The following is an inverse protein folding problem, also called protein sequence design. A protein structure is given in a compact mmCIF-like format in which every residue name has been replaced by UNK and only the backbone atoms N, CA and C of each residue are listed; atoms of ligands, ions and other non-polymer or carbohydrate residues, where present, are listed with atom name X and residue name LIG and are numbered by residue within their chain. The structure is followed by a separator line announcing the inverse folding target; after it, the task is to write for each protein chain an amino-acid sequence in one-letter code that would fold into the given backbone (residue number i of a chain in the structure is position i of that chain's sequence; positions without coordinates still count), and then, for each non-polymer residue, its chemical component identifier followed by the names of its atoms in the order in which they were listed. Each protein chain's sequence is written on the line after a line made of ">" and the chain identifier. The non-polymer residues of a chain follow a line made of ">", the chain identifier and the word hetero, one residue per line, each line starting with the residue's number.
data_IF_584463054869
#
_entry.id   IF_584463054869
#
_cell.length_a   1.000
_cell.length_b   1.000
_cell.length_c   1.000
_cell.angle_alpha   90.00
_cell.angle_beta   90.00
_cell.angle_gamma   90.00
#
_symmetry.space_group_name_H-M   'P 1'
#
loop_
_entity.id
_entity.type
_entity.pdbx_description
1 polymer ?
#
# COMPACT_ATOMS: atom_id res chain seq x y z
N UNK A 1 -10.35 -16.89 -16.98
CA UNK A 1 -9.78 -15.72 -16.05
C UNK A 1 -9.04 -14.99 -16.70
N UNK A 2 -7.86 -15.43 -17.60
CA UNK A 2 -6.35 -14.82 -18.40
C UNK A 2 -7.10 -13.54 -19.03
N UNK A 3 -8.13 -14.24 -20.24
CA UNK A 3 -8.70 -13.22 -21.25
C UNK A 3 -9.30 -11.62 -20.34
N UNK A 4 -9.99 -11.53 -19.57
CA UNK A 4 -10.41 -10.77 -18.19
C UNK A 4 -9.38 -9.92 -17.61
N UNK A 5 -8.03 -10.51 -17.48
CA UNK A 5 -7.00 -9.73 -16.72
C UNK A 5 -6.49 -8.74 -17.81
N UNK A 6 -6.27 -9.40 -19.35
CA UNK A 6 -5.76 -8.74 -20.26
C UNK A 6 -6.53 -7.66 -20.70
N UNK A 7 -7.84 -7.74 -20.22
CA UNK A 7 -9.12 -6.40 -20.98
C UNK A 7 -8.62 -5.16 -19.68
N UNK A 8 -7.98 -5.18 -18.73
CA UNK A 8 -7.87 -4.37 -18.00
C UNK A 8 -6.63 -3.41 -17.85
N UNK A 9 -5.29 -4.24 -18.37
CA UNK A 9 -3.71 -4.00 -18.48
C UNK A 9 -2.93 -4.15 -19.58
N UNK A 10 -2.31 -3.22 -20.28
CA UNK A 10 -1.30 -3.75 -21.64
C UNK A 10 -0.41 -4.43 -20.92
N UNK A 11 -0.25 -5.46 -22.35
CA UNK A 11 0.77 -6.35 -22.49
C UNK A 11 1.87 -6.38 -21.92
N UNK A 12 2.76 -5.05 -21.20
CA UNK A 12 4.12 -5.46 -21.37
C UNK A 12 3.49 -5.00 -19.58
N UNK A 13 2.71 -4.86 -19.02
CA UNK A 13 2.58 -5.12 -17.53
C UNK A 13 2.07 -6.56 -17.50
N UNK A 14 1.21 -7.44 -18.43
CA UNK A 14 1.19 -8.57 -17.92
C UNK A 14 2.53 -9.43 -18.02
N UNK A 15 3.47 -9.18 -18.69
CA UNK A 15 4.11 -10.30 -19.65
C UNK A 15 5.69 -9.75 -18.11
N UNK A 16 5.48 -8.55 -17.33
CA UNK A 16 6.44 -8.32 -16.11
C UNK A 16 6.08 -8.79 -14.55
N UNK A 17 4.24 -8.74 -14.82
CA UNK A 17 3.72 -8.77 -13.32
C UNK A 17 2.82 -10.44 -13.36
N UNK A 18 3.30 -11.21 -12.47
CA UNK A 18 2.51 -11.87 -12.27
C UNK A 18 1.03 -11.53 -11.22
N UNK A 19 -0.55 -11.90 -11.80
CA UNK A 19 -1.18 -11.18 -11.11
C UNK A 19 -1.78 -12.63 -10.64
N UNK A 20 -2.73 -12.55 -8.97
CA UNK A 20 -3.62 -13.51 -8.72
C UNK A 20 -5.01 -13.09 -8.78
N UNK A 21 -6.14 -14.00 -9.76
CA UNK A 21 -7.48 -13.86 -9.76
C UNK A 21 -8.09 -14.95 -8.76
N UNK A 22 -8.76 -15.01 -7.98
CA UNK A 22 -9.34 -16.00 -7.33
C UNK A 22 -10.86 -15.87 -6.82
N UNK A 23 -11.40 -16.51 -7.03
CA UNK A 23 -13.14 -16.61 -6.99
C UNK A 23 -13.42 -17.78 -5.93
N UNK A 24 -14.18 -17.60 -4.41
CA UNK A 24 -14.40 -18.28 -3.70
C UNK A 24 -15.23 -18.49 -2.90
N UNK A 25 -15.83 -19.60 -2.77
CA UNK A 25 -16.94 -19.82 -2.12
C UNK A 25 -17.07 -19.34 -0.51
N UNK A 26 -18.26 -18.73 0.56
CA UNK A 26 -18.04 -18.79 1.57
C UNK A 26 -16.63 -19.37 2.32
N UNK A 27 -17.18 -21.22 2.08
CA UNK A 27 -16.36 -22.45 2.79
C UNK A 27 -14.80 -22.26 2.50
N UNK A 28 -14.38 -21.38 1.71
CA UNK A 28 -12.84 -21.27 0.82
C UNK A 28 -12.33 -19.77 1.63
N UNK A 29 -13.06 -18.72 1.90
CA UNK A 29 -12.77 -17.90 2.54
C UNK A 29 -11.93 -17.85 3.76
N UNK A 30 -10.50 -17.57 3.74
CA UNK A 30 -10.31 -17.06 5.00
C UNK A 30 -10.79 -15.81 6.34
N UNK A 31 -11.41 -16.46 6.97
CA UNK A 31 -12.26 -15.74 7.74
C UNK A 31 -11.24 -14.71 8.82
N UNK A 32 -10.03 -15.08 8.85
CA UNK A 32 -8.93 -14.42 9.77
C UNK A 32 -8.10 -13.13 9.02
N UNK A 33 -8.35 -13.29 7.67
CA UNK A 33 -7.87 -12.21 6.60
C UNK A 33 -8.68 -11.62 6.41
N UNK A 34 -10.41 -11.87 6.12
CA UNK A 34 -11.29 -11.03 5.74
C UNK A 34 -12.93 -11.35 6.77
N UNK A 35 -13.16 -10.75 6.97
CA UNK A 35 -14.51 -10.07 7.84
C UNK A 35 -15.52 -10.00 6.99
N UNK A 36 -16.79 -11.42 6.46
CA UNK A 36 -17.67 -11.31 5.42
C UNK A 36 -18.48 -12.57 5.96
N UNK A 37 -20.14 -11.83 5.97
CA UNK A 37 -21.41 -12.56 5.63
C UNK A 37 -21.00 -14.28 5.52
N UNK A 38 -21.90 -15.23 5.90
CA UNK A 38 -21.80 -16.19 5.67
C UNK A 38 -21.86 -17.06 4.28
N UNK A 39 -22.73 -16.31 3.48
CA UNK A 39 -23.20 -16.61 2.28
C UNK A 39 -22.83 -16.00 1.28
N UNK A 40 -21.84 -14.66 1.89
CA UNK A 40 -21.11 -14.07 0.78
C UNK A 40 -20.24 -15.06 0.26
N UNK A 41 -19.82 -15.00 -1.43
CA UNK A 41 -18.34 -15.20 -2.20
C UNK A 41 -17.64 -13.99 -2.40
N UNK A 42 -16.56 -14.26 -3.00
CA UNK A 42 -15.45 -13.35 -2.68
C UNK A 42 -14.66 -13.28 -4.53
N UNK A 43 -14.80 -12.37 -5.04
CA UNK A 43 -13.95 -11.97 -6.00
C UNK A 43 -12.21 -11.67 -5.66
N UNK A 44 -11.02 -12.21 -5.10
CA UNK A 44 -9.72 -11.39 -4.77
C UNK A 44 -9.18 -11.40 -5.90
N UNK A 45 -8.45 -9.94 -6.23
CA UNK A 45 -7.26 -9.74 -6.97
C UNK A 45 -6.02 -8.95 -6.29
N UNK A 46 -4.89 -9.35 -6.61
CA UNK A 46 -3.90 -9.19 -6.34
C UNK A 46 -2.36 -9.55 -6.94
N UNK A 47 -1.40 -9.09 -6.79
CA UNK A 47 -0.36 -10.16 -7.27
C UNK A 47 0.34 -11.07 -6.47
N UNK A 48 0.88 -11.71 -7.51
CA UNK A 48 1.44 -13.38 -7.08
C UNK A 48 2.64 -12.78 -5.79
N UNK A 49 3.74 -12.35 -6.01
CA UNK A 49 4.66 -12.57 -5.69
C UNK A 49 5.37 -10.66 -5.09
N UNK A 50 5.98 -10.14 -4.45
CA UNK A 50 6.96 -9.36 -4.87
C UNK A 50 7.57 -8.82 -5.51
N UNK A 51 7.58 -7.48 -6.42
CA UNK A 51 8.01 -7.43 -7.30
C UNK A 51 9.61 -6.65 -7.42
N UNK A 52 10.61 -7.41 -7.27
CA UNK A 52 11.90 -6.88 -7.72
C UNK A 52 11.87 -6.14 -8.56
N UNK A 53 11.52 -4.99 -8.83
CA UNK A 53 12.34 -3.75 -9.63
C UNK A 53 12.15 -2.48 -8.88
N UNK A 54 13.00 -1.69 -9.41
CA UNK A 54 13.18 -0.26 -9.13
C UNK A 54 12.47 0.39 -9.53
N UNK A 55 11.18 1.20 -8.72
CA UNK A 55 10.61 2.45 -9.61
C UNK A 55 10.77 4.06 -8.95
N UNK A 56 12.33 4.53 -8.76
CA UNK A 56 12.62 6.30 -7.79
C UNK A 56 11.72 6.46 -8.25
N UNK A 57 11.06 7.85 -7.86
CA UNK A 57 10.37 8.79 -8.09
C UNK A 57 10.78 10.12 -7.93
N UNK A 58 12.21 10.34 -6.94
CA UNK A 58 12.72 11.25 -6.56
C UNK A 58 12.44 12.54 -7.60
N UNK A 59 13.75 11.75 -8.80
CA UNK A 59 13.42 12.70 -9.45
C UNK A 59 12.55 13.24 -10.64
N UNK A 60 11.58 12.47 -10.46
CA UNK A 60 10.59 12.13 -11.51
C UNK A 60 9.87 13.45 -11.08
N UNK A 61 9.27 13.47 -9.54
CA UNK A 61 8.58 14.42 -8.51
C UNK A 61 9.34 15.70 -8.74
N UNK A 62 10.77 16.09 -8.78
CA UNK A 62 11.67 17.20 -9.22
C UNK A 62 10.67 17.63 -10.34
N UNK A 63 11.23 17.15 -11.50
CA UNK A 63 10.86 17.63 -12.88
C UNK A 63 9.32 17.94 -12.80
N UNK A 64 8.25 17.48 -12.37
CA UNK A 64 7.09 17.95 -12.36
C UNK A 64 6.85 18.96 -11.28
N UNK A 65 7.29 19.21 -10.14
CA UNK A 65 7.44 20.17 -9.45
C UNK A 65 8.06 21.49 -10.08
N UNK A 66 9.00 21.36 -11.14
CA UNK A 66 9.41 22.39 -12.00
C UNK A 66 8.62 22.97 -13.00
N UNK A 67 7.51 21.92 -13.32
CA UNK A 67 6.38 22.25 -14.57
C UNK A 67 5.31 23.46 -13.40
N UNK A 68 4.89 22.72 -12.34
CA UNK A 68 3.88 23.23 -11.28
C UNK A 68 3.59 22.87 -10.26
N UNK A 69 3.99 23.60 -9.44
CA UNK A 69 4.29 23.71 -8.10
C UNK A 69 3.51 22.78 -6.87
N UNK A 70 3.94 21.75 -6.25
CA UNK A 70 3.12 20.66 -6.18
C UNK A 70 2.47 19.30 -6.95
N UNK A 71 2.68 19.57 -7.92
CA UNK A 71 2.38 18.33 -8.96
C UNK A 71 2.81 17.32 -8.73
N UNK A 72 4.26 17.59 -8.19
CA UNK A 72 4.93 16.00 -7.77
C UNK A 72 4.25 15.40 -6.59
N UNK A 73 4.04 15.80 -5.98
CA UNK A 73 3.44 15.84 -4.59
C UNK A 73 1.79 15.22 -4.74
N UNK A 74 1.50 15.73 -5.79
CA UNK A 74 0.09 15.20 -6.31
C UNK A 74 -0.30 13.69 -6.96
N UNK A 75 1.08 13.85 -7.55
CA UNK A 75 1.34 12.44 -8.44
C UNK A 75 1.80 11.60 -6.98
N UNK A 76 2.63 12.17 -6.31
CA UNK A 76 2.66 10.93 -5.03
C UNK A 76 1.50 10.19 -4.41
N UNK A 77 0.08 11.57 -4.03
CA UNK A 77 -0.94 11.19 -4.06
C UNK A 77 -1.82 10.52 -4.24
N UNK A 78 -1.42 10.34 -6.08
CA UNK A 78 -1.99 9.45 -7.04
C UNK A 78 -1.57 8.16 -6.37
N UNK A 79 -0.30 7.58 -6.23
CA UNK A 79 0.15 6.53 -6.17
C UNK A 79 -0.33 6.10 -5.11
N UNK A 80 0.19 6.83 -3.98
CA UNK A 80 -0.12 6.14 -2.57
C UNK A 80 -2.04 5.98 -2.23
N UNK A 81 -3.05 6.73 -3.22
CA UNK A 81 -4.41 6.57 -2.94
C UNK A 81 -4.78 5.06 -3.88
N UNK A 82 -3.37 4.19 -4.50
CA UNK A 82 -4.17 2.83 -5.28
C UNK A 82 -4.54 2.51 -4.24
N UNK A 83 -5.61 1.32 -4.40
CA UNK A 83 -6.65 0.26 -3.80
C UNK A 83 -5.65 -0.67 -3.71
N UNK A 84 -4.82 -1.43 -4.81
CA UNK A 84 -3.68 -1.74 -4.37
C UNK A 84 -2.65 -1.59 -3.82
N UNK A 85 -2.21 -1.68 -2.66
CA UNK A 85 -0.34 -1.36 -1.71
C UNK A 85 0.18 -0.95 -2.70
N UNK A 86 1.15 0.72 -3.51
CA UNK A 86 1.97 0.40 -3.39
C UNK A 86 2.87 0.86 -2.36
N UNK A 87 3.86 0.45 -2.24
CA UNK A 87 4.89 1.00 -1.00
C UNK A 87 5.88 2.58 -1.92
N UNK A 88 5.02 3.75 -1.59
CA UNK A 88 5.32 5.15 -1.61
C UNK A 88 6.05 5.04 -0.35
N UNK A 89 6.73 6.53 -0.27
CA UNK A 89 6.81 6.90 1.06
C UNK A 89 5.82 7.12 2.25
N UNK A 90 4.47 7.37 1.38
CA UNK A 90 3.24 7.57 2.39
C UNK A 90 2.70 6.20 2.84
N UNK A 91 2.74 5.26 1.96
CA UNK A 91 2.28 3.76 2.10
C UNK A 91 3.13 3.57 2.91
N UNK A 92 4.59 3.24 3.11
CA UNK A 92 5.36 2.13 3.61
C UNK A 92 5.44 3.08 4.99
N UNK A 93 5.06 4.69 4.91
CA UNK A 93 5.14 5.44 6.77
C UNK A 93 3.53 5.07 7.38
N UNK A 94 2.34 4.89 6.67
CA UNK A 94 1.14 4.42 6.94
C UNK A 94 1.34 2.26 7.19
N UNK A 95 1.70 1.70 6.71
CA UNK A 95 2.55 0.49 6.87
C UNK A 95 3.27 0.84 7.92
N UNK A 96 4.30 1.02 8.71
CA UNK A 96 4.66 1.20 9.55
C UNK A 96 4.15 1.32 11.22
N UNK A 97 3.43 2.68 10.80
CA UNK A 97 2.25 3.36 11.70
C UNK A 97 1.52 2.36 12.19
N UNK A 98 0.99 1.30 10.68
CA UNK A 98 -0.20 0.48 11.83
C UNK A 98 0.62 -0.71 12.80
N UNK A 99 1.70 -1.15 11.98
CA UNK A 99 1.80 -2.04 12.42
C UNK A 99 2.96 -1.99 13.86
N UNK A 100 3.35 -0.83 13.69
CA UNK A 100 4.45 -0.50 14.71
C UNK A 100 4.04 -0.22 15.59
N UNK A 101 3.51 0.97 15.12
CA UNK A 101 3.06 2.29 16.16
C UNK A 101 1.95 2.25 16.35
N UNK A 102 0.60 1.34 16.41
CA UNK A 102 -0.76 1.02 16.91
C UNK A 102 -1.49 1.91 15.29
N UNK A 103 -0.85 3.23 14.60
CA UNK A 103 -1.32 3.93 14.17
C UNK A 103 -1.02 5.62 13.89
N UNK A 104 -0.07 5.55 15.56
CA UNK A 104 -0.10 6.71 15.35
C UNK A 104 1.53 7.10 15.04
N UNK A 105 1.63 8.50 14.71
CA UNK A 105 2.62 9.20 14.33
C UNK A 105 3.74 9.06 14.36
N UNK A 106 4.14 8.42 15.60
CA UNK A 106 5.63 7.39 15.78
C UNK A 106 5.73 6.56 16.95
N UNK A 107 6.52 6.22 17.38
CA UNK A 107 6.14 5.09 18.55
C UNK A 107 6.24 5.76 19.95
N UNK A 108 6.22 6.68 20.66
CA UNK A 108 6.26 7.38 21.66
C UNK A 108 5.15 7.01 22.52
N UNK A 109 4.28 6.90 21.75
CA UNK A 109 2.87 6.44 23.18
C UNK A 109 3.02 4.78 23.53
N UNK A 110 3.12 3.69 22.04
CA UNK A 110 3.51 2.82 22.59
C UNK A 110 4.83 2.47 23.33
N UNK A 111 6.30 3.17 22.86
CA UNK A 111 6.53 3.31 24.09
C UNK A 111 6.35 3.71 25.29
N UNK A 112 5.99 4.67 25.81
CA UNK A 112 5.06 4.82 26.97
C UNK A 112 4.76 3.76 27.58
N UNK A 113 3.45 3.15 27.23
CA UNK A 113 2.78 2.49 27.24
C UNK A 113 3.33 1.28 28.12
N UNK A 114 4.59 0.66 27.36
CA UNK A 114 5.30 -0.50 27.20
C UNK A 114 6.38 -0.21 28.65
N UNK A 115 7.09 0.95 28.68
CA UNK A 115 7.61 1.56 29.58
C UNK A 115 6.98 1.69 30.73
N UNK A 116 6.31 1.70 31.19
CA UNK A 116 5.06 1.60 32.26
C UNK A 116 4.82 0.20 32.67
N UNK A 117 4.59 -1.07 31.62
CA UNK A 117 4.11 -2.34 31.78
C UNK A 117 5.49 -3.17 32.39
N UNK A 118 6.55 -2.89 31.72
CA UNK A 118 7.88 -3.47 32.11
C UNK A 118 8.35 -2.82 33.64
N UNK A 119 8.00 -1.67 33.70
CA UNK A 119 8.48 -0.69 35.41
C UNK A 119 7.26 -1.47 36.55
N UNK A 120 6.13 -2.00 35.99
CA UNK A 120 5.88 -2.94 37.03
C UNK A 120 6.87 -4.42 37.33
N UNK A 121 7.86 -4.87 36.47
CA UNK A 121 8.33 -5.97 36.31
C UNK A 121 10.11 -6.28 37.27
N UNK A 122 10.29 -4.56 36.51
CA UNK A 122 11.87 -4.45 36.74
C UNK A 122 11.37 -2.94 37.58
N UNK A 123 12.37 -2.94 38.99
CA UNK A 123 12.53 -1.89 39.63
C UNK A 123 13.27 -1.28 38.97
N UNK A 124 14.05 -0.33 37.99
CA UNK A 124 14.92 0.27 37.64
C UNK A 124 14.10 0.12 36.31
N UNK A 125 13.91 1.90 36.41
CA UNK A 125 13.03 2.65 35.11
C UNK A 125 14.14 2.66 33.65
N UNK A 126 15.19 2.80 33.80
CA UNK A 126 16.37 2.50 32.46
C UNK A 126 16.18 0.93 31.84
N UNK A 127 16.18 0.30 32.80
CA UNK A 127 15.97 -1.02 32.61
C UNK A 127 14.85 -1.82 31.77
N UNK A 128 13.34 -0.61 32.01
CA UNK A 128 12.25 -0.72 31.27
C UNK A 128 12.13 -0.20 30.14
N UNK A 129 12.52 1.16 30.03
CA UNK A 129 12.43 2.01 28.80
C UNK A 129 13.65 1.30 27.72
N UNK A 130 14.86 0.16 28.32
CA UNK A 130 15.65 -0.08 27.38
C UNK A 130 14.94 -1.73 26.32
N UNK A 131 13.67 -2.06 27.78
CA UNK A 131 13.35 -3.41 27.37
C UNK A 131 11.70 -3.10 26.50
N UNK A 132 11.84 -1.69 26.79
CA UNK A 132 10.55 -0.93 25.69
C UNK A 132 10.70 -0.92 24.36
N UNK A 133 12.22 -0.36 24.24
CA UNK A 133 12.95 -0.02 22.98
C UNK A 133 12.75 -1.54 22.49
N UNK A 134 13.42 -2.41 22.55
CA UNK A 134 13.80 -3.25 22.34
C UNK A 134 13.01 -4.15 21.40
N UNK A 135 11.27 -3.89 21.50
CA UNK A 135 10.15 -4.29 21.32
C UNK A 135 9.64 -3.79 20.16
N UNK A 136 10.63 -2.03 19.49
CA UNK A 136 9.98 -1.55 18.77
C UNK A 136 10.63 -2.17 17.35
N UNK A 137 10.26 -2.49 15.75
CA UNK A 137 10.67 -3.06 15.35
C UNK A 137 10.61 -1.93 14.14
N UNK A 138 10.57 -1.13 14.33
CA UNK A 138 11.11 0.07 12.81
C UNK A 138 10.98 1.80 13.73
N UNK A 139 12.06 2.16 14.49
CA UNK A 139 11.54 3.55 14.23
C UNK A 139 11.69 4.60 13.74
N UNK A 140 11.03 6.00 14.07
CA UNK A 140 10.52 6.76 13.37
C UNK A 140 11.62 7.80 13.23
N UNK A 141 12.86 7.32 14.05
CA UNK A 141 14.19 8.55 13.37
C UNK A 141 14.81 7.53 12.33
N UNK A 142 14.87 6.18 11.66
CA UNK A 142 15.09 5.37 10.73
C UNK A 142 14.61 5.63 9.42
N UNK A 143 12.90 6.11 9.66
CA UNK A 143 12.84 6.59 8.25
C UNK A 143 12.23 7.71 7.98
N UNK A 144 12.79 9.06 9.29
CA UNK A 144 13.60 10.19 8.84
C UNK A 144 14.85 10.43 8.76
N UNK A 145 15.71 9.51 8.76
CA UNK A 145 16.86 9.58 7.96
C UNK A 145 17.01 9.14 6.32
N UNK A 146 15.85 8.46 6.26
CA UNK A 146 15.80 7.71 4.97
C UNK A 146 15.11 8.33 3.72
N UNK A 147 14.02 8.79 4.63
CA UNK A 147 12.66 9.73 3.76
C UNK A 147 12.80 10.98 4.25
N UNK A 148 12.16 11.27 3.12
CA UNK A 148 12.58 13.16 3.66
C UNK A 148 10.95 13.36 3.95
N UNK A 149 11.10 14.42 4.95
CA UNK A 149 8.93 14.11 5.76
C UNK A 149 8.38 14.25 5.03
N UNK A 150 8.41 15.69 4.17
CA UNK A 150 7.61 16.19 3.16
C UNK A 150 6.95 14.91 2.39
N UNK A 151 7.66 13.99 1.75
CA UNK A 151 6.62 13.15 1.59
C UNK A 151 6.16 11.83 1.91
N UNK A 152 5.85 11.60 3.68
CA UNK A 152 5.07 10.84 3.87
C UNK A 152 4.54 11.57 5.47
N UNK A 153 4.87 12.64 5.66
CA UNK A 153 3.83 12.94 7.33
C UNK A 153 2.70 13.73 6.73
N UNK A 154 1.84 13.10 7.79
CA UNK A 154 0.23 13.17 7.33
C UNK A 154 -0.17 14.65 7.45
N UNK A 155 0.84 15.26 8.42
CA UNK A 155 0.10 16.81 7.90
C UNK A 155 0.52 17.83 6.74
N UNK A 156 1.86 17.27 6.33
CA UNK A 156 1.91 17.76 4.71
C UNK A 156 1.14 17.12 3.80
N UNK A 157 0.50 15.96 3.79
CA UNK A 157 -0.03 15.51 3.07
C UNK A 157 -1.14 16.66 1.53
N UNK A 158 -1.22 16.36 0.56
CA UNK A 158 -2.00 17.40 -0.10
C UNK A 158 -2.75 16.63 -0.28
N UNK A 159 -4.20 17.74 -0.04
CA UNK A 159 -5.41 17.41 0.41
C UNK A 159 -6.35 17.29 -1.18
N UNK A 160 -5.90 18.90 -1.72
CA UNK A 160 -6.43 19.07 -2.97
C UNK A 160 -5.66 19.63 -3.84
N UNK A 161 -5.50 19.34 -4.79
CA UNK A 161 -4.75 20.04 -5.97
C UNK A 161 -5.49 20.56 -7.49
N UNK A 162 -5.41 22.06 -7.53
CA UNK A 162 -6.10 22.80 -8.31
C UNK A 162 -5.32 23.06 -9.65
N UNK A 163 -3.81 22.68 -9.52
CA UNK A 163 -2.67 23.46 -11.00
C UNK A 163 -3.22 22.34 -11.90
N UNK A 164 -1.92 22.63 -12.97
CA UNK A 164 -1.95 22.50 -14.10
C UNK A 164 -1.49 20.22 -14.55
N UNK A 165 -2.22 19.72 -14.72
CA UNK A 165 -1.78 18.10 -15.13
C UNK A 165 -1.61 18.66 -16.58
N UNK A 166 -0.43 18.04 -16.78
CA UNK A 166 0.41 17.66 -18.18
C UNK A 166 -0.64 16.84 -18.61
N UNK A 167 -0.36 16.08 -20.16
CA UNK A 167 -1.32 15.62 -20.69
C UNK A 167 -0.97 14.05 -20.81
N UNK A 168 -0.40 13.64 -20.60
CA UNK A 168 0.70 12.77 -20.12
C UNK A 168 0.05 11.92 -19.06
N UNK A 169 -0.20 12.81 -17.99
CA UNK A 169 -0.64 12.07 -16.74
C UNK A 169 -2.65 12.39 -16.58
N UNK A 170 -3.02 12.89 -17.65
CA UNK A 170 -4.59 13.12 -17.77
C UNK A 170 -5.18 11.91 -17.59
N UNK A 171 -4.52 10.72 -18.85
CA UNK A 171 -5.74 9.73 -17.77
C UNK A 171 -5.38 9.13 -16.77
N UNK A 172 -3.99 8.88 -16.22
CA UNK A 172 -3.92 8.47 -14.94
C UNK A 172 -5.12 9.51 -13.64
N UNK A 173 -4.68 10.45 -14.20
CA UNK A 173 -5.55 11.79 -12.94
C UNK A 173 -7.05 11.19 -13.46
N UNK A 174 -7.40 11.40 -14.59
CA UNK A 174 -8.83 10.77 -14.83
C UNK A 174 -9.20 9.43 -14.15
N UNK A 175 -8.62 8.04 -13.96
CA UNK A 175 -8.36 7.08 -13.36
C UNK A 175 -9.03 7.44 -12.09
N UNK A 176 -7.86 7.83 -11.45
CA UNK A 176 -7.96 8.60 -10.08
C UNK A 176 -8.91 8.86 -9.87
N UNK A 177 -10.06 10.16 -10.52
CA UNK A 177 -11.00 10.69 -10.17
C UNK A 177 -12.18 10.14 -10.25
N UNK A 178 -12.00 8.99 -10.77
CA UNK A 178 -13.39 8.29 -11.25
C UNK A 178 -13.51 7.08 -10.21
N UNK A 179 -11.99 6.26 -9.37
CA UNK A 179 -11.92 5.95 -8.44
C UNK A 179 -12.25 6.16 -6.93
N UNK A 180 -12.13 7.37 -6.82
CA UNK A 180 -11.90 8.58 -5.87
C UNK A 180 -13.52 9.06 -5.45
N UNK A 181 -14.41 8.97 -6.49
CA UNK A 181 -15.60 9.58 -6.96
C UNK A 181 -16.62 8.23 -6.63
N UNK A 182 -16.32 7.06 -6.89
CA UNK A 182 -17.29 5.85 -6.94
C UNK A 182 -17.48 5.26 -5.34
N UNK A 183 -19.23 5.38 -5.32
CA UNK A 183 -19.07 4.63 -4.19
C UNK A 183 -18.66 3.19 -4.40
N UNK A 184 -17.86 2.77 -2.91
CA UNK A 184 -17.41 1.32 -2.73
C UNK A 184 -18.39 1.16 -1.77
N UNK A 185 -19.27 -0.31 -2.54
CA UNK A 185 -19.98 -0.86 -1.42
C UNK A 185 -19.74 -2.69 -1.10
N UNK A 186 -18.81 -2.92 -2.43
CA UNK A 186 -18.80 -4.68 -2.35
C UNK A 186 -17.22 -4.11 -1.74
N UNK A 187 -16.46 -3.81 -2.28
CA UNK A 187 -14.70 -3.94 -1.80
C UNK A 187 -14.65 -3.74 -0.24
N UNK A 188 -13.91 -4.96 0.19
CA UNK A 188 -13.13 -5.56 1.01
C UNK A 188 -12.18 -5.34 1.32
N UNK A 189 -11.16 -4.85 2.35
CA UNK A 189 -9.79 -4.77 2.62
C UNK A 189 -9.04 -6.18 3.48
N UNK A 190 -7.76 -6.81 2.93
CA UNK A 190 -7.58 -7.87 3.77
C UNK A 190 -7.08 -7.49 5.08
N UNK A 191 -7.16 -7.94 6.35
CA UNK A 191 -6.92 -7.08 8.00
C UNK A 191 -5.55 -6.98 7.75
N UNK A 192 -4.40 -8.04 6.94
CA UNK A 192 -2.89 -7.78 6.75
C UNK A 192 -2.98 -7.62 5.35
N UNK A 193 -2.54 -6.41 4.60
CA UNK A 193 -1.90 -6.30 3.02
C UNK A 193 -0.60 -5.44 3.44
N UNK A 194 0.40 -6.66 2.52
CA UNK A 194 1.50 -6.17 2.10
C UNK A 194 1.63 -5.63 1.35
N UNK A 195 2.88 -3.94 0.86
CA UNK A 195 2.94 -3.64 -0.48
C UNK A 195 3.60 -4.61 -1.32
N UNK A 196 3.14 -4.92 -2.43
CA UNK A 196 4.23 -6.27 -3.12
C UNK A 196 4.91 -5.18 -4.17
N UNK A 197 4.71 -3.72 -4.25
CA UNK A 197 5.90 -3.10 -5.38
C UNK A 197 6.21 -1.89 -4.26
N UNK A 198 7.18 -1.45 -4.22
CA UNK A 198 7.88 -0.31 -3.90
C UNK A 198 7.82 0.76 -4.55
N UNK A 199 7.48 2.04 -5.02
CA UNK A 199 7.70 3.01 -5.26
C UNK A 199 8.95 4.15 -4.23
N UNK A 200 10.29 3.77 -4.44
CA UNK A 200 10.78 4.88 -3.43
C UNK A 200 11.23 6.19 -3.92
N UNK A 201 11.91 6.92 -3.33
CA UNK A 201 12.53 8.46 -3.83
C UNK A 201 13.86 8.38 -4.69
N UNK A 202 14.45 7.05 -3.86
CA UNK A 202 15.56 6.73 -4.72
C UNK A 202 16.89 5.56 -3.73
N UNK A 203 17.73 5.26 -4.03
CA UNK A 203 17.75 3.54 -3.61
C UNK A 203 18.20 3.48 -1.60
N UNK A 204 18.40 5.03 -1.37
CA UNK A 204 18.34 4.99 0.05
C UNK A 204 16.57 4.27 0.51
N UNK A 205 15.84 5.49 0.39
CA UNK A 205 14.50 5.00 0.44
C UNK A 205 14.38 3.67 0.49
N UNK A 206 14.32 3.25 -0.69
CA UNK A 206 14.34 1.96 -0.99
C UNK A 206 14.65 0.84 -0.53
N UNK A 207 16.04 0.93 0.02
CA UNK A 207 16.49 0.17 0.76
C UNK A 207 15.48 0.05 1.78
N UNK A 208 15.76 1.10 3.02
CA UNK A 208 15.40 1.07 3.94
C UNK A 208 13.86 0.91 4.20
N UNK A 209 12.60 1.21 2.67
CA UNK A 209 11.24 0.63 2.74
C UNK A 209 11.24 -0.84 2.34
N UNK A 210 12.05 -1.78 1.65
CA UNK A 210 12.13 -3.12 2.00
C UNK A 210 13.09 -3.90 3.21
N UNK A 211 13.34 -3.03 3.83
CA UNK A 211 13.67 -3.99 4.89
C UNK A 211 12.96 -3.74 6.20
N UNK A 212 11.94 -2.37 6.24
CA UNK A 212 11.10 -2.43 6.88
C UNK A 212 9.76 -3.08 6.60
N UNK A 213 9.64 -3.37 5.18
CA UNK A 213 8.62 -4.24 5.08
C UNK A 213 8.51 -5.33 5.57
N UNK A 214 10.50 -5.89 5.43
CA UNK A 214 10.67 -7.68 5.71
C UNK A 214 10.75 -7.49 7.06
N UNK A 215 10.94 -6.66 8.07
CA UNK A 215 10.88 -6.82 9.42
C UNK A 215 9.69 -6.94 9.86
N UNK A 216 8.69 -6.05 9.20
CA UNK A 216 7.42 -6.40 9.79
C UNK A 216 6.89 -7.54 9.66
N UNK A 217 7.20 -8.00 8.03
CA UNK A 217 6.41 -8.96 7.15
C UNK A 217 7.33 -10.48 8.46
N UNK A 218 8.36 -10.20 8.47
CA UNK A 218 8.82 -11.23 9.64
C UNK A 218 8.15 -11.34 10.99
N UNK A 219 8.00 -10.52 11.71
CA UNK A 219 7.21 -9.99 13.17
C UNK A 219 5.66 -11.16 12.60
N UNK A 220 5.30 -10.76 11.79
CA UNK A 220 3.78 -10.77 11.02
C UNK A 220 3.56 -12.24 11.21
N UNK A 221 4.88 -13.22 10.54
CA UNK A 221 4.65 -14.73 9.89
C UNK A 221 4.93 -15.15 11.19
N UNK A 222 6.05 -14.38 12.20
CA UNK A 222 6.47 -15.29 13.61
C UNK A 222 5.57 -15.21 14.92
N UNK A 223 4.13 -14.70 14.46
CA UNK A 223 3.06 -14.33 15.29
C UNK A 223 2.14 -15.29 14.64
N UNK A 224 2.12 -16.13 13.87
CA UNK A 224 1.10 -16.82 12.21
C UNK A 224 0.04 -16.25 12.01
N UNK A 225 0.23 -14.77 11.87
CA UNK A 225 -0.72 -14.08 10.97
C UNK A 225 -0.87 -14.57 9.36
N UNK A 226 -2.37 -14.77 9.00
CA UNK A 226 -2.85 -14.84 7.42
C UNK A 226 -2.39 -13.79 7.23
N UNK A 227 -1.80 -13.03 6.06
CA UNK A 227 -1.70 -11.65 5.28
C UNK A 227 -1.88 -12.10 3.74
N UNK A 228 -2.33 -10.78 3.11
CA UNK A 228 -1.69 -11.27 1.57
C UNK A 228 -0.92 -10.06 0.94
N UNK A 229 -0.60 -9.98 0.03
CA UNK A 229 0.48 -8.99 -0.64
C UNK A 229 -0.38 -8.26 -1.99
N UNK A 230 -0.52 -6.56 -2.19
CA UNK A 230 -1.22 -5.98 -2.65
C UNK A 230 -2.32 -6.61 -3.41
N UNK A 231 -3.46 -6.99 -2.73
CA UNK A 231 -4.52 -7.58 -2.36
C UNK A 231 -5.77 -6.90 -2.20
N UNK A 232 -6.92 -6.59 -3.35
CA UNK A 232 -8.24 -6.01 -2.65
C UNK A 232 -8.82 -7.45 -3.25
N UNK A 233 -10.26 -7.40 -2.30
CA UNK A 233 -11.36 -8.15 -2.39
C UNK A 233 -12.81 -7.64 -2.86
N UNK A 234 -13.65 -8.24 -3.19
CA UNK A 234 -15.07 -7.97 -3.46
C UNK A 234 -16.06 -9.30 -2.94
N UNK A 235 -16.95 -8.94 -2.26
CA UNK A 235 -18.06 -9.58 -1.27
C UNK A 235 -19.52 -9.43 -1.93
N UNK A 236 -19.97 -10.37 -2.50
CA UNK A 236 -21.61 -10.47 -2.97
C UNK A 236 -21.83 -11.72 -2.99
N UNK A 237 -23.51 -11.70 -2.45
CA UNK A 237 -24.10 -12.48 -2.55
C UNK A 237 -24.63 -13.22 -3.96
N UNK A 238 -24.33 -14.21 -4.58
CA UNK A 238 -24.72 -15.17 -5.87
C UNK A 238 -26.00 -14.64 -6.25
N UNK A 239 -26.74 -14.61 -5.17
CA UNK A 239 -28.37 -14.35 -5.22
C UNK A 239 -29.05 -12.87 -5.60
N UNK A 240 -27.99 -12.04 -5.35
CA UNK A 240 -28.35 -10.61 -5.92
C UNK A 240 -27.75 -9.56 -6.92
N UNK A 241 -28.65 -10.03 -8.29
CA UNK A 241 -27.79 -9.29 -9.26
C UNK A 241 -27.05 -7.90 -9.07
N UNK A 242 -27.76 -7.30 -8.38
CA UNK A 242 -27.34 -5.98 -8.04
C UNK A 242 -26.27 -5.91 -7.36
N UNK A 243 -25.86 -6.76 -6.58
CA UNK A 243 -24.58 -7.09 -6.02
C UNK A 243 -23.59 -7.41 -6.89
N UNK A 244 -23.70 -8.24 -7.90
CA UNK A 244 -22.97 -9.11 -8.41
C UNK A 244 -22.52 -7.79 -9.48
N UNK A 245 -23.68 -7.09 -10.15
CA UNK A 245 -23.05 -5.79 -10.80
C UNK A 245 -22.11 -4.95 -10.61
N UNK A 246 -22.45 -4.70 -9.42
CA UNK A 246 -22.24 -3.96 -8.71
C UNK A 246 -20.61 -4.06 -8.37
N UNK A 247 -20.11 -5.07 -7.56
CA UNK A 247 -18.93 -5.92 -7.69
C UNK A 247 -18.07 -5.61 -8.74
N UNK A 248 -18.71 -6.38 -10.14
CA UNK A 248 -18.11 -6.13 -11.20
C UNK A 248 -17.22 -4.52 -11.55
N UNK A 249 -18.48 -3.41 -11.44
CA UNK A 249 -18.32 -2.23 -11.70
C UNK A 249 -16.85 -1.58 -10.78
N UNK A 250 -16.93 -1.80 -9.34
CA UNK A 250 -15.87 -1.84 -8.53
C UNK A 250 -14.97 -2.47 -9.09
N UNK A 251 -14.79 -3.57 -9.78
CA UNK A 251 -13.53 -3.97 -9.82
C UNK A 251 -12.85 -3.75 -11.00
N UNK A 252 -13.46 -2.93 -12.06
CA UNK A 252 -13.02 -2.22 -13.17
C UNK A 252 -12.64 -0.95 -12.99
N UNK A 253 -13.25 -0.15 -12.05
CA UNK A 253 -12.46 1.02 -11.77
C UNK A 253 -11.34 0.91 -11.40
N UNK A 254 -11.18 0.46 -10.29
CA UNK A 254 -10.45 -0.35 -9.68
C UNK A 254 -9.15 -0.58 -10.40
N UNK A 255 -9.66 -1.78 -11.39
CA UNK A 255 -8.04 -2.40 -11.92
C UNK A 255 -7.65 -1.17 -12.67
N UNK A 256 -8.67 -0.62 -13.30
CA UNK A 256 -8.36 0.88 -14.96
C UNK A 256 -7.44 1.50 -14.00
N UNK A 257 -7.50 2.11 -12.69
CA UNK A 257 -6.62 3.27 -11.90
C UNK A 257 -5.41 2.53 -11.46
N UNK A 258 -5.40 1.31 -10.91
CA UNK A 258 -3.86 0.15 -10.92
C UNK A 258 -3.21 0.24 -12.01
N UNK A 259 -3.57 -0.15 -12.93
CA UNK A 259 -3.37 -0.66 -14.32
C UNK A 259 -3.05 1.02 -14.97
N UNK A 260 -3.27 2.07 -14.33
CA UNK A 260 -2.98 3.36 -14.82
C UNK A 260 -1.66 4.15 -13.82
N UNK A 261 -1.36 3.40 -12.21
CA UNK A 261 -0.50 3.39 -11.56
C UNK A 261 0.85 2.85 -11.94
N UNK A 262 0.69 1.57 -12.35
CA UNK A 262 1.59 0.34 -12.92
C UNK A 262 2.23 0.95 -14.04
N UNK A 263 0.91 1.36 -15.31
CA UNK A 263 1.90 2.12 -16.09
C UNK A 263 2.97 2.97 -16.32
N UNK A 264 2.38 3.74 -15.62
CA UNK A 264 3.29 4.75 -15.03
C UNK A 264 4.67 4.54 -14.16
N UNK A 265 4.42 3.64 -13.00
CA UNK A 265 5.89 3.14 -12.43
C UNK A 265 6.63 2.75 -13.76
N UNK A 266 6.21 1.47 -14.75
CA UNK A 266 6.99 0.86 -15.87
C UNK A 266 7.70 2.02 -16.55
N UNK A 267 7.09 3.05 -17.04
CA UNK A 267 7.71 3.60 -17.60
C UNK A 267 9.10 4.42 -17.29
N UNK A 268 9.17 4.37 -16.04
CA UNK A 268 9.88 5.24 -14.72
C UNK A 268 10.67 4.03 -14.03
N UNK A 269 10.79 2.52 -14.81
CA UNK A 269 11.79 1.53 -13.89
C UNK A 269 13.55 1.64 -13.98
N UNK A 270 13.68 1.79 -13.01
CA UNK A 270 15.55 1.80 -13.64
C UNK A 270 16.15 0.62 -13.32
N UNK A 271 17.11 0.35 -13.62
CA UNK A 271 18.42 -0.70 -12.86
C UNK A 271 18.98 -0.27 -11.74
N UNK A 272 18.82 -0.66 -10.40
CA UNK A 272 18.68 -1.04 -9.32
C UNK A 272 20.50 -1.38 -9.35
N UNK A 273 21.44 -0.30 -9.02
CA UNK A 273 23.08 -0.27 -9.22
C UNK A 273 23.60 -0.99 -8.78
N UNK A 274 22.98 -2.03 -7.35
CA UNK A 274 23.65 -2.87 -6.75
C UNK A 274 23.20 -4.66 -6.54
N UNK A 275 22.88 -5.07 -7.49
CA UNK A 275 22.78 -6.14 -7.87
C UNK A 275 23.59 -7.13 -7.63
#
# INVERSE_FOLDING_TARGET
>A
MTKWIESFFPAEILDKLQFKLEISSPEQIDGELYYLPDDNYMIQFGLDSFVNSFFPLGEIIEQYNCMDPLLGKYLLKILSDSPLLIGTPETVYEFISYFCWCGDDDESELLWDRTCEYSNEVNDREEAENLAKETIIVEYAELTESIPEWAFCRKERLNEYHGFVPDELRKLEHQYQQYVRMEKKTGIFPTVCFPAIVAPLDEKSFLFSCDAIDRVSNDQISCGASYAISSLAWAFNPLKQEEIIQALQEIRVTLEYFGGCLAFLLKHEKVFRNA
#
